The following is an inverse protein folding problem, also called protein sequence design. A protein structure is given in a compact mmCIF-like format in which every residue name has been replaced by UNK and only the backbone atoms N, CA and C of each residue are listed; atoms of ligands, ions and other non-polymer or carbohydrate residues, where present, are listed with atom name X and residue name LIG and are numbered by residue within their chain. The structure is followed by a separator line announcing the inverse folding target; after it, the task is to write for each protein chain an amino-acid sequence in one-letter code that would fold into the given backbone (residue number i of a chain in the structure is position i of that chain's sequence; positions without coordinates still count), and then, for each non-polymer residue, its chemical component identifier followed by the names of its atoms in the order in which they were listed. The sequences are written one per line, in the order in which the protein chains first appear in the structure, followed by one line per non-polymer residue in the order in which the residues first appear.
data_IF_844578780679
#
_entry.id   IF_844578780679
#
_cell.length_a   1.000
_cell.length_b   1.000
_cell.length_c   1.000
_cell.angle_alpha   90.00
_cell.angle_beta   90.00
_cell.angle_gamma   90.00
#
_symmetry.space_group_name_H-M   'P 1'
#
loop_
_entity.id
_entity.type
_entity.pdbx_description
1 polymer ?
#
# COMPACT_ATOMS: atom_id res chain seq x y z
N UNK A 1 6.78 -39.29 -57.52
CA UNK A 1 5.76 -38.29 -57.41
C UNK A 1 5.97 -38.00 -55.86
N UNK A 2 7.09 -36.31 -56.29
CA UNK A 2 7.04 -35.24 -56.33
C UNK A 2 7.02 -34.61 -54.77
N UNK A 3 8.43 -34.68 -54.13
CA UNK A 3 8.56 -33.40 -53.00
C UNK A 3 7.94 -32.09 -53.17
N UNK A 4 7.16 -31.51 -52.11
CA UNK A 4 6.77 -30.22 -52.16
C UNK A 4 6.51 -30.13 -51.02
N UNK A 5 6.53 -29.18 -49.59
CA UNK A 5 7.07 -28.36 -49.44
C UNK A 5 7.45 -28.12 -48.37
N UNK A 6 9.49 -28.42 -48.07
CA UNK A 6 9.61 -27.98 -46.35
C UNK A 6 10.34 -26.32 -46.39
N UNK A 7 10.08 -25.41 -47.64
CA UNK A 7 10.59 -24.19 -47.47
C UNK A 7 9.67 -23.12 -47.59
N UNK A 8 8.73 -23.57 -47.33
CA UNK A 8 7.05 -22.56 -47.17
C UNK A 8 6.52 -21.89 -45.68
N UNK A 9 7.86 -22.78 -44.93
CA UNK A 9 7.18 -22.72 -43.26
C UNK A 9 8.86 -21.86 -42.67
N UNK A 10 9.36 -21.52 -43.57
CA UNK A 10 10.39 -21.25 -43.08
C UNK A 10 10.42 -19.23 -43.25
N UNK A 11 10.71 -18.49 -42.16
CA UNK A 11 10.98 -17.31 -42.24
C UNK A 11 12.41 -16.36 -42.42
N UNK A 12 12.83 -15.58 -42.38
CA UNK A 12 14.27 -14.77 -42.07
C UNK A 12 13.61 -13.99 -40.89
N UNK A 13 14.37 -13.85 -40.10
CA UNK A 13 14.47 -12.98 -39.08
C UNK A 13 15.26 -11.66 -39.41
N UNK A 14 14.23 -10.54 -38.97
CA UNK A 14 14.96 -9.11 -39.39
C UNK A 14 15.65 -8.24 -38.53
N UNK A 15 16.21 -9.29 -37.11
CA UNK A 15 16.89 -8.94 -36.74
C UNK A 15 18.59 -9.59 -36.57
N UNK A 16 18.14 -10.97 -36.35
CA UNK A 16 19.82 -11.62 -36.24
C UNK A 16 19.63 -12.20 -37.91
N UNK A 17 18.54 -12.29 -38.79
CA UNK A 17 19.40 -12.92 -40.14
C UNK A 17 19.01 -14.17 -40.48
N UNK A 18 18.92 -14.93 -39.44
CA UNK A 18 18.86 -15.80 -39.43
C UNK A 18 17.14 -16.64 -39.85
N UNK A 19 17.26 -17.26 -41.00
CA UNK A 19 15.88 -18.20 -41.43
C UNK A 19 15.46 -19.45 -40.19
N UNK A 20 14.50 -19.10 -39.80
CA UNK A 20 13.69 -19.77 -38.65
C UNK A 20 12.50 -20.30 -39.05
N UNK A 21 11.77 -21.39 -38.56
CA UNK A 21 10.16 -21.81 -38.61
C UNK A 21 9.64 -20.57 -38.57
N UNK A 22 7.95 -20.53 -39.05
CA UNK A 22 7.62 -19.38 -38.62
C UNK A 22 6.45 -19.86 -37.51
N UNK A 23 6.44 -20.99 -36.62
CA UNK A 23 6.15 -20.82 -35.09
C UNK A 23 7.16 -20.26 -34.09
N UNK A 24 8.75 -20.10 -34.51
CA UNK A 24 9.59 -19.23 -33.96
C UNK A 24 9.35 -17.48 -33.84
N UNK A 25 7.90 -16.82 -34.59
CA UNK A 25 7.74 -15.82 -34.62
C UNK A 25 6.41 -15.37 -33.52
N UNK A 26 6.54 -14.55 -33.08
CA UNK A 26 5.02 -14.16 -32.41
C UNK A 26 3.93 -13.25 -32.91
N UNK A 27 3.15 -13.72 -32.71
CA UNK A 27 1.97 -13.41 -33.76
C UNK A 27 1.60 -12.08 -33.89
N UNK A 28 1.36 -10.91 -34.99
CA UNK A 28 1.00 -9.94 -35.14
C UNK A 28 -0.54 -9.63 -36.19
N UNK A 29 -1.07 -9.56 -35.76
CA UNK A 29 -2.61 -9.41 -36.24
C UNK A 29 -2.49 -8.58 -37.50
N UNK A 30 -2.08 -7.06 -37.38
CA UNK A 30 -1.90 -5.92 -37.85
C UNK A 30 -0.87 -6.20 -39.04
N UNK A 31 -0.15 -7.41 -39.41
CA UNK A 31 0.54 -8.01 -40.64
C UNK A 31 -0.03 -8.84 -41.53
N UNK A 32 0.39 -8.94 -42.94
CA UNK A 32 -0.51 -9.46 -44.14
C UNK A 32 -0.05 -10.98 -43.74
N UNK A 33 1.18 -11.03 -43.24
CA UNK A 33 1.71 -12.36 -42.78
C UNK A 33 1.27 -13.21 -41.43
N UNK A 34 0.70 -12.10 -40.66
CA UNK A 34 0.13 -12.29 -39.13
C UNK A 34 1.52 -12.84 -38.24
N UNK A 35 2.65 -12.51 -38.42
CA UNK A 35 3.21 -12.43 -37.67
C UNK A 35 4.36 -11.36 -37.51
N UNK A 36 5.46 -11.65 -36.46
CA UNK A 36 6.69 -10.09 -35.89
C UNK A 36 7.26 -10.67 -36.84
N UNK A 37 8.29 -9.65 -37.52
CA UNK A 37 9.63 -8.97 -38.20
C UNK A 37 10.92 -9.99 -37.54
N UNK A 38 10.54 -9.63 -36.11
CA UNK A 38 11.70 -10.39 -35.31
C UNK A 38 11.50 -12.01 -34.80
N UNK A 39 12.25 -12.78 -34.22
CA UNK A 39 11.64 -13.93 -33.57
C UNK A 39 12.31 -13.76 -32.43
N UNK A 40 11.04 -14.96 -31.41
CA UNK A 40 11.03 -14.51 -30.26
C UNK A 40 12.23 -14.75 -29.48
N UNK A 41 13.43 -15.05 -29.78
CA UNK A 41 14.51 -14.79 -29.38
C UNK A 41 15.20 -13.08 -29.23
N UNK A 42 14.81 -12.70 -30.71
CA UNK A 42 15.35 -11.24 -30.64
C UNK A 42 14.49 -10.60 -29.88
N UNK A 43 13.15 -10.52 -30.16
CA UNK A 43 11.74 -9.99 -29.80
C UNK A 43 12.19 -10.24 -27.80
N UNK A 44 12.34 -11.45 -26.96
CA UNK A 44 12.89 -11.32 -25.85
C UNK A 44 13.95 -10.62 -25.48
N UNK A 45 15.13 -10.51 -26.37
CA UNK A 45 16.09 -10.24 -26.22
C UNK A 45 15.93 -8.41 -25.83
N UNK A 46 15.31 -8.15 -26.74
CA UNK A 46 14.79 -6.25 -27.28
C UNK A 46 13.72 -5.94 -26.49
N UNK A 47 12.91 -6.91 -25.56
CA UNK A 47 12.08 -6.58 -24.23
C UNK A 47 13.17 -6.09 -23.66
N UNK A 48 13.58 -7.41 -23.49
CA UNK A 48 14.89 -6.99 -21.99
C UNK A 48 15.94 -6.09 -22.24
N UNK A 49 15.89 -5.68 -23.24
CA UNK A 49 16.97 -4.56 -23.50
C UNK A 49 16.11 -3.15 -23.38
N UNK A 50 15.01 -2.88 -23.61
CA UNK A 50 13.86 -2.00 -23.32
C UNK A 50 13.70 -1.98 -21.73
N UNK A 51 13.39 -3.10 -21.30
CA UNK A 51 13.06 -2.94 -20.00
C UNK A 51 14.04 -2.71 -19.20
N UNK A 52 15.39 -3.33 -19.34
CA UNK A 52 16.54 -2.27 -18.88
C UNK A 52 17.10 -1.30 -18.82
N UNK A 53 16.51 -0.53 -19.97
CA UNK A 53 16.57 1.15 -20.10
C UNK A 53 15.37 2.22 -19.19
N UNK A 54 14.33 1.60 -19.46
CA UNK A 54 13.23 2.07 -19.19
C UNK A 54 13.01 1.77 -18.07
N UNK A 55 14.21 1.16 -16.53
CA UNK A 55 13.41 0.93 -15.46
C UNK A 55 13.70 1.52 -14.62
N UNK A 56 14.56 2.40 -14.74
CA UNK A 56 15.24 3.39 -13.85
C UNK A 56 14.17 4.59 -14.13
N UNK A 57 13.62 5.17 -14.87
CA UNK A 57 12.79 5.70 -15.90
C UNK A 57 11.44 5.65 -13.98
N UNK A 58 10.74 4.11 -14.90
CA UNK A 58 9.55 3.97 -14.56
C UNK A 58 9.72 3.41 -12.42
N UNK A 59 10.65 3.35 -12.12
CA UNK A 59 11.29 3.21 -10.85
C UNK A 59 11.30 4.72 -10.00
N UNK A 60 11.91 5.58 -11.00
CA UNK A 60 11.41 7.17 -10.79
C UNK A 60 9.85 8.08 -10.68
N UNK A 61 9.24 7.42 -11.74
CA UNK A 61 7.75 7.16 -11.65
C UNK A 61 6.81 6.74 -10.65
N UNK A 62 7.04 5.61 -10.22
CA UNK A 62 6.78 5.00 -9.37
C UNK A 62 7.01 5.73 -7.98
N UNK A 63 8.53 6.09 -7.78
CA UNK A 63 8.68 6.50 -6.31
C UNK A 63 8.30 8.22 -6.27
N UNK A 64 8.18 8.80 -7.40
CA UNK A 64 7.27 10.23 -7.44
C UNK A 64 6.21 10.39 -6.94
N UNK A 65 5.40 9.01 -7.59
CA UNK A 65 3.91 8.88 -7.63
C UNK A 65 3.64 8.39 -6.27
N UNK A 66 4.46 7.57 -5.51
CA UNK A 66 4.37 6.77 -3.84
C UNK A 66 4.83 8.50 -2.80
N UNK A 67 5.68 9.31 -3.14
CA UNK A 67 5.99 10.22 -2.12
C UNK A 67 4.91 11.29 -2.83
N UNK A 68 4.36 11.79 -3.86
CA UNK A 68 3.33 12.33 -3.58
C UNK A 68 2.03 11.84 -2.86
N UNK A 69 1.56 10.56 -3.02
CA UNK A 69 0.36 10.08 -2.50
C UNK A 69 0.71 10.02 -0.93
N UNK A 70 2.03 10.01 -0.59
CA UNK A 70 2.15 9.95 1.15
C UNK A 70 1.86 11.39 1.68
N UNK A 71 2.57 12.20 0.44
CA UNK A 71 2.50 13.72 1.14
C UNK A 71 1.25 13.71 1.17
N UNK A 72 0.40 13.75 0.69
CA UNK A 72 -1.35 13.79 0.12
C UNK A 72 -1.80 13.08 1.86
N UNK A 73 -1.72 12.10 1.55
CA UNK A 73 -1.93 11.37 3.05
C UNK A 73 -2.05 12.05 4.24
N UNK A 74 -0.55 12.76 4.09
CA UNK A 74 0.23 13.08 5.72
C UNK A 74 -0.87 14.38 5.78
N UNK A 75 -1.06 15.25 4.69
CA UNK A 75 -1.68 16.64 4.75
C UNK A 75 -3.11 16.27 4.80
N UNK A 76 -3.97 15.84 4.54
CA UNK A 76 -5.22 14.82 4.95
C UNK A 76 -5.55 14.67 6.22
N UNK A 77 -4.44 13.56 7.07
CA UNK A 77 -4.41 13.95 8.69
C UNK A 77 -3.87 14.91 8.65
N UNK A 78 -3.08 15.68 8.72
CA UNK A 78 -2.58 17.11 9.69
C UNK A 78 -3.53 17.79 9.43
N UNK A 79 -4.79 18.31 8.25
CA UNK A 79 -5.95 18.94 8.05
C UNK A 79 -7.39 18.15 9.33
N UNK A 80 -7.17 17.23 9.28
CA UNK A 80 -8.18 16.24 10.42
C UNK A 80 -7.81 16.51 11.79
N UNK A 81 -6.18 16.42 12.06
CA UNK A 81 -5.92 16.74 13.47
C UNK A 81 -5.60 18.38 13.89
N UNK A 82 -5.59 18.97 13.07
CA UNK A 82 -5.77 20.30 13.35
C UNK A 82 -6.66 20.66 13.58
N UNK A 83 -8.10 20.08 13.23
CA UNK A 83 -9.52 21.04 13.80
C UNK A 83 -10.01 19.86 14.64
N UNK A 84 -9.37 19.00 15.41
CA UNK A 84 -9.84 18.16 16.26
C UNK A 84 -9.00 17.96 17.91
N UNK A 85 -9.11 18.33 18.40
CA UNK A 85 -8.28 18.78 19.57
C UNK A 85 -8.55 17.47 20.11
N UNK A 86 -8.08 16.99 21.27
CA UNK A 86 -7.98 15.61 22.01
C UNK A 86 -9.57 15.83 22.91
N UNK A 87 -10.39 14.92 22.25
CA UNK A 87 -11.53 14.46 22.65
C UNK A 87 -11.45 14.68 24.24
N UNK A 88 -10.57 14.51 25.22
CA UNK A 88 -10.84 14.06 27.00
C UNK A 88 -10.18 15.25 27.33
N UNK A 89 -8.96 16.28 26.68
CA UNK A 89 -8.26 17.04 27.62
C UNK A 89 -8.14 18.24 26.48
N UNK A 90 -9.05 18.53 25.36
CA UNK A 90 -9.10 19.60 24.42
C UNK A 90 -7.44 20.60 24.34
N UNK A 91 -6.34 19.10 24.43
CA UNK A 91 -5.53 20.09 23.69
C UNK A 91 -5.05 20.20 22.36
N UNK A 92 -4.37 20.56 21.53
CA UNK A 92 -4.74 20.85 20.28
C UNK A 92 -3.08 20.75 19.31
N UNK A 93 -1.96 20.59 20.26
CA UNK A 93 -0.97 19.68 19.89
C UNK A 93 -0.59 18.93 19.01
N UNK A 94 -0.58 18.86 17.62
CA UNK A 94 -0.95 17.70 16.95
C UNK A 94 0.47 16.65 16.98
N UNK A 95 0.92 17.56 18.04
CA UNK A 95 2.47 16.17 18.08
C UNK A 95 2.50 15.64 18.90
N UNK A 96 0.58 15.51 19.94
CA UNK A 96 0.68 14.46 21.24
C UNK A 96 -0.52 13.77 20.54
N UNK A 97 -0.99 14.31 19.59
CA UNK A 97 -2.47 13.86 19.15
C UNK A 97 -2.50 12.44 17.97
N UNK A 98 -3.31 12.01 18.38
CA UNK A 98 -3.87 10.17 17.85
C UNK A 98 -5.19 10.12 17.85
N UNK A 99 -5.11 8.58 16.80
CA UNK A 99 -6.34 8.40 16.94
C UNK A 99 -6.71 6.95 17.25
N UNK A 100 -7.62 6.97 18.24
CA UNK A 100 -7.85 6.41 18.98
C UNK A 100 -9.53 5.33 18.55
N UNK A 101 -9.27 3.88 18.16
CA UNK A 101 -10.34 3.86 17.86
C UNK A 101 -11.65 3.62 19.33
N UNK A 102 -13.09 3.98 18.47
CA UNK A 102 -14.27 3.64 19.57
C UNK A 102 -14.07 2.06 19.29
N UNK A 103 -14.68 2.23 20.92
CA UNK A 103 -15.11 0.59 20.98
C UNK A 103 -16.23 0.25 20.08
N UNK A 104 -15.96 -1.19 19.86
CA UNK A 104 -16.92 -1.83 18.75
C UNK A 104 -16.73 -1.52 17.51
N UNK A 105 -15.83 -0.67 16.82
CA UNK A 105 -15.38 -0.54 15.73
C UNK A 105 -14.67 -1.37 15.04
N UNK A 106 -14.65 -2.29 14.18
CA UNK A 106 -13.56 -3.08 13.48
C UNK A 106 -12.58 -1.88 12.86
N UNK A 107 -11.40 -2.07 13.51
CA UNK A 107 -10.67 -1.49 12.81
C UNK A 107 -9.80 -2.04 11.65
N UNK A 108 -9.27 -1.58 10.09
CA UNK A 108 -8.90 -2.29 9.47
C UNK A 108 -7.46 -2.36 9.90
N UNK A 109 -6.45 -0.83 9.88
CA UNK A 109 -5.20 -0.86 10.59
C UNK A 109 -5.01 0.45 10.96
N UNK A 110 -4.23 0.60 12.08
CA UNK A 110 -3.85 1.96 12.51
C UNK A 110 -3.95 3.33 11.39
N UNK A 111 -4.33 4.40 11.34
CA UNK A 111 -4.70 5.40 10.37
C UNK A 111 -2.78 5.84 9.90
N UNK A 112 -2.28 5.83 10.68
CA UNK A 112 -0.56 6.40 10.28
C UNK A 112 0.18 4.91 9.46
N UNK A 113 -0.18 3.66 10.29
CA UNK A 113 -0.15 2.37 9.42
C UNK A 113 -0.18 2.41 7.55
N UNK A 114 -1.54 2.95 7.62
CA UNK A 114 -2.50 3.18 6.30
C UNK A 114 -1.57 4.09 5.39
N UNK A 115 -1.51 5.40 5.69
CA UNK A 115 -0.42 6.37 5.44
C UNK A 115 0.84 5.81 4.65
N UNK A 116 1.38 4.81 5.52
CA UNK A 116 3.05 4.58 5.42
C UNK A 116 2.75 3.38 3.90
N UNK A 117 2.05 2.75 4.33
CA UNK A 117 1.14 1.32 3.31
C UNK A 117 0.50 2.04 1.78
N UNK A 118 0.51 3.16 2.00
CA UNK A 118 0.01 3.83 0.57
C UNK A 118 -1.62 3.23 0.41
N UNK A 119 -2.52 3.45 0.95
CA UNK A 119 -3.44 3.10 0.96
C UNK A 119 -4.86 4.51 0.49
N UNK A 120 -5.52 4.19 -0.23
CA UNK A 120 -6.45 5.76 -1.00
C UNK A 120 -7.04 6.10 -0.16
N UNK A 121 -7.50 7.21 -0.11
CA UNK A 121 -7.69 8.68 0.47
C UNK A 121 -9.16 8.05 0.94
N UNK A 122 -9.92 7.62 0.35
CA UNK A 122 -11.34 7.28 0.69
C UNK A 122 -11.09 6.00 2.11
N UNK A 123 -10.45 4.95 1.86
CA UNK A 123 -9.76 4.08 2.59
C UNK A 123 -9.67 4.98 4.10
N UNK A 124 -8.33 5.89 3.92
CA UNK A 124 -8.22 6.84 5.20
C UNK A 124 -9.16 7.46 5.78
N UNK A 125 -9.87 7.72 4.87
CA UNK A 125 -11.13 8.71 5.75
C UNK A 125 -12.04 7.71 6.05
N UNK A 126 -12.55 6.69 5.91
CA UNK A 126 -13.55 6.00 6.35
C UNK A 126 -12.87 5.45 7.73
N UNK A 127 -11.49 4.74 7.86
CA UNK A 127 -10.64 4.48 9.09
C UNK A 127 -10.76 5.87 10.24
N UNK A 128 -10.14 7.02 9.74
CA UNK A 128 -10.54 8.12 10.51
C UNK A 128 -11.97 8.26 11.27
N UNK A 129 -12.95 8.22 10.31
CA UNK A 129 -14.35 8.22 11.03
C UNK A 129 -14.41 7.29 12.17
N UNK A 130 -14.14 6.24 12.34
CA UNK A 130 -14.31 5.07 13.24
C UNK A 130 -13.35 5.79 14.49
N UNK A 131 -12.65 6.66 14.42
CA UNK A 131 -11.83 7.30 15.78
C UNK A 131 -12.26 8.16 16.00
N UNK A 132 -11.44 8.85 17.26
CA UNK A 132 -11.79 9.66 18.22
C UNK A 132 -10.29 10.02 18.48
N UNK A 133 -10.34 11.25 17.93
CA UNK A 133 -8.95 11.94 18.24
C UNK A 133 -8.19 12.62 20.15
N UNK A 134 -7.68 11.58 20.12
CA UNK A 134 -6.97 11.66 21.30
C UNK A 134 -5.19 12.44 21.55
N UNK A 135 -5.08 12.90 22.87
CA UNK A 135 -3.63 12.98 23.05
C UNK A 135 -3.14 10.93 23.50
N UNK A 136 -1.83 11.07 23.25
CA UNK A 136 -1.45 10.13 23.82
C UNK A 136 -0.78 10.00 25.27
N UNK A 137 -1.42 10.58 26.33
CA UNK A 137 -2.01 10.18 27.42
C UNK A 137 -3.05 9.90 27.82
N UNK A 138 -4.36 10.52 27.00
CA UNK A 138 -5.44 10.29 27.44
C UNK A 138 -5.29 9.22 26.81
N UNK A 139 -5.00 8.66 25.48
CA UNK A 139 -5.34 7.35 24.97
C UNK A 139 -5.09 6.08 25.47
N UNK A 140 -3.85 6.11 26.78
CA UNK A 140 -3.31 5.73 27.52
C UNK A 140 -4.16 5.29 28.40
N UNK A 141 -4.60 6.04 28.82
CA UNK A 141 -5.50 5.95 30.10
C UNK A 141 -6.96 5.27 30.09
N UNK A 142 -7.35 5.91 28.68
CA UNK A 142 -8.71 5.01 28.00
C UNK A 142 -8.56 3.63 27.15
N UNK A 143 -6.92 3.15 27.24
CA UNK A 143 -6.89 1.75 26.90
C UNK A 143 -6.91 1.04 28.12
N UNK A 144 -5.92 1.75 29.22
CA UNK A 144 -6.79 1.01 30.62
C UNK A 144 -7.60 0.87 31.22
N UNK A 145 -8.44 1.95 30.90
CA UNK A 145 -9.88 2.01 31.29
C UNK A 145 -10.84 0.48 30.85
N UNK A 146 -10.89 0.24 29.63
CA UNK A 146 -11.35 -0.18 28.58
C UNK A 146 -10.63 -1.72 28.76
N UNK A 147 -9.46 -2.00 29.43
CA UNK A 147 -9.25 -3.03 30.01
C UNK A 147 -9.51 -3.84 31.24
N UNK A 148 -10.56 -3.42 31.83
CA UNK A 148 -11.17 -3.46 33.00
C UNK A 148 -9.58 -3.39 34.35
N UNK A 149 -10.12 -3.61 35.40
CA UNK A 149 -8.63 -3.64 36.71
C UNK A 149 -7.66 -4.16 36.52
N UNK A 150 -6.40 -3.40 36.85
CA UNK A 150 -4.95 -3.48 36.13
C UNK A 150 -4.43 -2.81 37.80
N UNK A 151 -3.14 -3.48 37.89
CA UNK A 151 -2.68 -2.85 39.05
C UNK A 151 -2.19 -0.96 39.54
N UNK A 152 -1.95 -0.82 37.90
CA UNK A 152 -2.04 0.84 37.29
C UNK A 152 -3.85 1.64 37.98
N UNK A 153 -4.42 1.15 37.60
CA UNK A 153 -6.04 1.34 37.60
C UNK A 153 -6.64 1.21 39.26
N UNK A 154 -6.00 0.51 39.89
CA UNK A 154 -6.53 -0.18 41.38
C UNK A 154 -5.66 1.32 42.09
N UNK A 155 -4.20 1.19 41.97
CA UNK A 155 -3.62 2.25 42.38
C UNK A 155 -4.07 3.87 42.28
N UNK A 156 -4.73 4.05 40.98
CA UNK A 156 -5.54 5.24 40.99
C UNK A 156 -6.64 5.44 41.34
N UNK A 157 -7.17 4.38 41.84
CA UNK A 157 -8.85 4.40 42.18
C UNK A 157 -8.55 4.50 43.68
N UNK A 158 -7.76 3.39 44.52
CA UNK A 158 -7.28 3.85 45.99
C UNK A 158 -6.87 5.00 46.34
N UNK A 159 -5.96 6.20 45.29
CA UNK A 159 -5.70 7.21 45.82
C UNK A 159 -6.72 8.08 45.24
N UNK A 160 -8.37 7.82 44.65
CA UNK A 160 -8.88 8.27 44.33
C UNK A 160 -10.43 7.79 45.28
N UNK A 161 -10.00 7.22 46.41
CA UNK A 161 -10.56 6.78 47.78
C UNK A 161 -11.70 5.48 47.02
N UNK A 162 -11.70 4.96 45.92
CA UNK A 162 -12.38 3.92 45.72
C UNK A 162 -12.04 2.83 45.39
N UNK A 163 -12.80 2.06 46.80
CA UNK A 163 -12.08 0.27 46.47
C UNK A 163 -12.72 -0.83 45.70
N UNK A 164 -11.73 -0.79 44.70
CA UNK A 164 -12.15 -1.92 43.85
C UNK A 164 -11.84 -3.08 44.42
N UNK A 165 -12.59 -4.02 44.47
CA UNK A 165 -12.25 -5.35 44.72
C UNK A 165 -12.13 -5.98 43.47
N UNK A 166 -11.36 -7.06 43.68
CA UNK A 166 -10.52 -7.93 43.14
C UNK A 166 -9.18 -8.47 42.84
N UNK A 167 -9.28 -9.95 42.52
CA UNK A 167 -7.45 -10.43 42.57
C UNK A 167 -7.06 -9.56 41.54
N UNK A 168 -5.60 -9.69 41.83
CA UNK A 168 -4.37 -9.32 41.12
C UNK A 168 -4.11 -10.83 40.29
N UNK A 169 -4.43 -10.37 38.63
CA UNK A 169 -4.01 -10.91 37.26
C UNK A 169 -2.64 -10.67 37.23
N UNK A 170 -1.59 -11.82 37.11
CA UNK A 170 -0.24 -11.02 36.67
C UNK A 170 -0.12 -10.80 35.19
#
# INVERSE_FOLDING_TARGET
MSGSDANDDARRCGSCGVTKTRADFNRKASRSDGLQEACRDCNRESSRRYYRRHRDHHLAAVRARTTAQRAAAIALVAAHLLTHPCADCGTSDIRVLDFDHRPGESKRDGVMAMVRNGFSREALLTEIAKCDVRCRNCHAIATYERMGANWRSRVMAEQAGIHVGGAIHD
#
